data_IF_063109633791
#
_entry.id   IF_063109633791
#
_cell.length_a   1.000
_cell.length_b   1.000
_cell.length_c   1.000
_cell.angle_alpha   90.00
_cell.angle_beta   90.00
_cell.angle_gamma   90.00
#
_symmetry.space_group_name_H-M   'P 1'
#
loop_
_entity.id
_entity.type
_entity.pdbx_description
1 polymer ?
#
# COMPACT_ATOMS: atom_id res chain seq x y z
N UNK A 1 4.05 7.74 -7.95
CA UNK A 1 3.81 8.91 -7.14
C UNK A 1 2.02 8.88 -6.86
N UNK A 2 1.95 8.65 -5.81
CA UNK A 2 0.67 9.63 -5.53
C UNK A 2 0.43 10.62 -4.55
N UNK A 3 -0.51 11.58 -5.13
CA UNK A 3 -0.62 12.51 -4.51
C UNK A 3 -2.30 13.37 -3.95
N UNK A 4 -2.33 14.02 -3.22
CA UNK A 4 -3.31 14.33 -2.08
C UNK A 4 -3.38 16.02 -2.50
N UNK A 5 -4.58 16.84 -2.48
CA UNK A 5 -5.14 17.77 -2.42
C UNK A 5 -5.26 18.16 -0.45
N UNK A 6 -5.38 19.56 -0.52
CA UNK A 6 -5.28 20.15 1.05
C UNK A 6 -6.43 19.40 1.61
N UNK A 7 -7.60 18.97 0.97
CA UNK A 7 -8.76 18.09 1.77
C UNK A 7 -8.56 17.00 1.99
N UNK A 8 -7.78 16.59 1.41
CA UNK A 8 -6.79 14.96 1.87
C UNK A 8 -7.69 14.08 0.36
N UNK A 9 -8.15 14.75 -0.56
CA UNK A 9 -8.47 14.08 -1.92
C UNK A 9 -7.37 13.49 -2.88
N UNK A 10 -7.37 12.17 -2.76
CA UNK A 10 -6.51 11.55 -3.88
C UNK A 10 -6.88 12.19 -5.25
N UNK A 11 -5.55 12.56 -5.46
CA UNK A 11 -4.61 13.50 -7.06
C UNK A 11 -4.15 12.06 -8.09
N UNK A 12 -4.76 11.31 -8.01
CA UNK A 12 -4.02 10.12 -8.96
C UNK A 12 -3.62 10.11 -10.67
N UNK A 13 -4.83 11.00 -11.05
CA UNK A 13 -4.95 11.48 -12.63
C UNK A 13 -5.41 12.26 -13.08
N UNK A 14 -4.68 13.06 -13.89
CA UNK A 14 -5.48 14.63 -14.21
C UNK A 14 -5.55 14.28 -15.92
N UNK A 15 -7.01 15.11 -16.30
CA UNK A 15 -6.90 15.37 -18.16
C UNK A 15 -5.80 15.75 -18.71
N UNK A 16 -5.73 15.26 -19.84
CA UNK A 16 -4.84 15.48 -20.52
C UNK A 16 -5.32 16.43 -21.13
N UNK A 17 -5.17 17.21 -22.79
CA UNK A 17 -5.43 18.41 -23.86
C UNK A 17 -6.18 17.62 -24.88
N UNK A 18 -6.02 16.22 -24.83
CA UNK A 18 -6.82 15.23 -26.34
C UNK A 18 -7.89 14.60 -25.38
N UNK A 19 -8.15 15.77 -23.92
CA UNK A 19 -9.39 14.69 -23.64
C UNK A 19 -9.21 13.17 -22.56
N UNK A 20 -7.87 12.61 -22.94
CA UNK A 20 -7.66 11.15 -22.81
C UNK A 20 -6.98 11.71 -20.85
N UNK A 21 -6.96 10.67 -20.07
CA UNK A 21 -6.03 10.18 -18.44
C UNK A 21 -4.80 10.41 -18.49
N UNK A 22 -3.82 10.75 -17.70
CA UNK A 22 -2.72 10.38 -17.18
C UNK A 22 -2.22 10.50 -15.68
N UNK A 23 -1.45 9.50 -15.71
CA UNK A 23 -1.25 9.53 -13.88
C UNK A 23 -0.68 11.70 -13.91
N UNK A 24 -0.59 11.97 -12.93
CA UNK A 24 -0.12 13.24 -12.05
C UNK A 24 1.62 13.17 -11.60
N UNK A 25 1.98 13.90 -11.90
CA UNK A 25 3.58 14.48 -12.23
C UNK A 25 3.63 15.11 -10.73
N UNK A 26 5.19 15.47 -10.49
CA UNK A 26 5.64 16.53 -9.70
C UNK A 26 5.41 17.88 -9.88
N UNK A 27 5.50 17.68 -11.35
CA UNK A 27 5.19 19.57 -12.11
C UNK A 27 3.95 19.59 -11.63
N UNK A 28 2.21 18.70 -12.13
CA UNK A 28 1.17 18.58 -11.64
C UNK A 28 0.82 19.56 -9.91
N UNK A 29 1.68 18.72 -9.55
CA UNK A 29 1.29 18.87 -7.68
C UNK A 29 2.12 20.47 -7.15
N UNK A 30 3.25 20.44 -7.73
CA UNK A 30 3.98 22.07 -7.60
C UNK A 30 2.67 22.82 -8.36
N UNK A 31 1.98 22.87 -9.42
CA UNK A 31 1.10 23.63 -9.83
C UNK A 31 -0.15 23.85 -9.19
N UNK A 32 -0.56 23.13 -8.48
CA UNK A 32 -1.68 22.70 -7.32
C UNK A 32 -1.29 22.62 -5.89
N UNK A 33 -0.30 22.51 -5.51
CA UNK A 33 -0.56 22.57 -4.01
C UNK A 33 -0.14 21.21 -3.36
N UNK A 34 -0.60 20.08 -4.66
CA UNK A 34 -0.61 19.10 -3.68
C UNK A 34 0.87 18.27 -2.99
N UNK A 35 0.08 17.24 -2.28
CA UNK A 35 1.02 17.03 -1.47
C UNK A 35 1.46 15.19 -1.41
N UNK A 36 2.73 14.95 -1.31
CA UNK A 36 3.02 13.32 -1.65
C UNK A 36 1.99 12.60 -0.34
N UNK A 37 1.99 11.53 -0.72
CA UNK A 37 1.58 10.11 -0.21
C UNK A 37 2.49 9.97 1.07
N UNK A 38 2.32 9.13 1.92
CA UNK A 38 3.23 8.65 3.21
C UNK A 38 3.92 7.66 2.41
N UNK A 39 3.36 6.55 1.19
CA UNK A 39 3.86 5.62 0.45
C UNK A 39 4.73 6.32 -0.56
N UNK A 40 4.53 7.63 -1.20
CA UNK A 40 5.64 8.35 -1.84
C UNK A 40 6.82 8.63 -1.43
N UNK A 41 6.64 9.24 -0.30
CA UNK A 41 7.83 9.47 0.92
C UNK A 41 8.73 8.52 1.56
N UNK A 42 8.10 6.94 1.49
CA UNK A 42 8.67 6.19 2.01
C UNK A 42 9.53 5.19 0.84
N UNK A 43 9.26 5.53 -0.57
CA UNK A 43 9.73 4.83 -1.18
C UNK A 43 11.25 5.54 -1.45
N UNK A 44 11.60 6.65 -0.73
CA UNK A 44 12.98 6.85 -0.84
C UNK A 44 14.15 6.09 0.01
N UNK A 45 13.61 5.55 0.84
CA UNK A 45 14.26 5.05 1.86
C UNK A 45 14.39 3.41 1.41
N UNK A 46 14.03 3.27 0.36
CA UNK A 46 13.86 1.99 -0.48
C UNK A 46 13.33 0.91 0.39
N UNK A 47 12.82 -0.32 -0.28
CA UNK A 47 12.32 -1.85 0.08
C UNK A 47 13.31 -2.77 -0.17
N UNK A 48 14.54 -3.37 0.44
CA UNK A 48 14.94 -3.88 0.22
C UNK A 48 14.46 -5.65 0.19
N UNK A 49 13.05 -5.67 1.04
CA UNK A 49 12.38 -7.09 0.74
C UNK A 49 11.93 -7.34 -0.46
N UNK A 50 11.45 -5.95 -1.28
CA UNK A 50 10.74 -6.06 -2.45
C UNK A 50 11.92 -6.57 -3.76
N UNK A 51 13.27 -5.91 -3.58
CA UNK A 51 14.37 -5.82 -4.37
C UNK A 51 14.69 -7.57 -4.42
N UNK A 52 14.88 -8.12 -2.90
CA UNK A 52 15.08 -9.89 -2.89
C UNK A 52 14.04 -10.67 -3.59
N UNK A 53 12.62 -9.76 -3.42
CA UNK A 53 11.55 -10.71 -3.73
C UNK A 53 11.56 -10.69 -5.54
N UNK A 54 11.65 -9.51 -5.91
CA UNK A 54 12.20 -9.27 -7.84
C UNK A 54 13.24 -9.97 -8.52
N UNK A 55 14.35 -10.13 -7.59
CA UNK A 55 15.39 -11.04 -7.96
C UNK A 55 14.58 -12.75 -7.79
N UNK A 56 14.35 -13.03 -6.97
CA UNK A 56 13.94 -14.61 -6.67
C UNK A 56 12.71 -14.69 -7.45
N UNK A 57 11.55 -13.71 -8.11
CA UNK A 57 10.74 -13.81 -9.20
C UNK A 57 11.60 -13.96 -10.59
N UNK A 58 12.61 -13.19 -10.69
CA UNK A 58 13.48 -13.80 -12.14
C UNK A 58 14.12 -14.58 -12.23
N UNK A 59 14.42 -15.09 -11.16
CA UNK A 59 15.17 -16.59 -11.06
C UNK A 59 13.91 -17.68 -11.46
N UNK A 60 12.77 -17.82 -10.70
CA UNK A 60 12.19 -18.74 -10.45
C UNK A 60 11.75 -18.81 -11.83
N UNK A 61 11.73 -17.61 -13.05
CA UNK A 61 11.53 -17.68 -14.52
C UNK A 61 12.10 -17.99 -15.28
N UNK A 62 13.71 -17.59 -14.69
CA UNK A 62 14.60 -18.80 -15.20
C UNK A 62 14.41 -19.92 -15.49
N UNK A 63 13.94 -20.40 -14.25
CA UNK A 63 13.92 -21.88 -14.18
C UNK A 63 12.49 -22.48 -15.14
N UNK A 64 12.04 -21.78 -15.22
CA UNK A 64 10.86 -22.32 -16.37
C UNK A 64 10.41 -21.87 -17.54
N UNK A 65 11.04 -20.40 -17.68
CA UNK A 65 11.34 -20.51 -19.55
C UNK A 65 12.17 -21.08 -20.08
N UNK A 66 11.79 -22.12 -20.74
CA UNK A 66 12.89 -22.66 -21.82
C UNK A 66 13.49 -21.74 -23.17
N UNK A 67 14.73 -21.64 -23.26
CA UNK A 67 15.12 -21.01 -24.64
C UNK A 67 14.66 -21.83 -25.98
N UNK A 68 14.53 -21.18 -26.84
CA UNK A 68 14.11 -21.61 -27.99
C UNK A 68 15.18 -22.07 -28.62
N UNK A 69 14.68 -23.15 -29.66
CA UNK A 69 15.93 -22.81 -30.90
C UNK A 69 16.11 -21.78 -31.41
N UNK A 70 17.76 -21.86 -31.98
CA UNK A 70 18.10 -20.03 -32.33
C UNK A 70 18.26 -18.83 -31.95
N UNK A 71 17.45 -18.78 -30.67
CA UNK A 71 17.36 -17.90 -29.88
C UNK A 71 18.13 -17.34 -28.89
N UNK A 72 18.74 -15.97 -29.33
CA UNK A 72 20.44 -15.91 -28.45
C UNK A 72 20.00 -15.38 -26.88
N UNK A 73 21.01 -15.41 -26.29
CA UNK A 73 20.94 -15.29 -24.95
C UNK A 73 20.21 -14.22 -24.41
N UNK A 74 20.19 -12.88 -25.12
CA UNK A 74 20.36 -11.38 -24.81
C UNK A 74 18.33 -11.74 -25.07
N UNK A 75 18.10 -12.56 -25.94
CA UNK A 75 16.84 -12.75 -26.52
C UNK A 75 16.01 -13.27 -25.39
N UNK A 76 16.46 -14.68 -24.76
CA UNK A 76 16.12 -15.38 -23.80
C UNK A 76 16.18 -14.68 -22.43
N UNK A 77 17.05 -13.77 -22.59
CA UNK A 77 16.71 -12.94 -20.77
C UNK A 77 15.88 -12.33 -21.09
N UNK A 78 15.32 -11.52 -21.93
CA UNK A 78 14.60 -10.51 -22.21
C UNK A 78 13.34 -11.37 -21.55
N UNK A 79 13.18 -12.44 -22.45
CA UNK A 79 11.58 -13.06 -22.45
C UNK A 79 11.74 -13.49 -20.80
N UNK A 80 12.68 -13.80 -20.06
CA UNK A 80 12.57 -14.24 -19.09
C UNK A 80 11.79 -12.94 -17.91
N UNK A 81 12.77 -11.74 -18.09
CA UNK A 81 12.26 -11.20 -17.85
C UNK A 81 10.69 -9.97 -18.03
N UNK A 82 10.50 -10.48 -18.56
CA UNK A 82 9.28 -10.22 -19.63
C UNK A 82 8.45 -10.80 -18.80
N UNK A 83 8.13 -12.31 -18.65
CA UNK A 83 7.92 -13.47 -17.83
C UNK A 83 7.69 -12.86 -16.22
N UNK A 84 8.68 -12.74 -15.51
CA UNK A 84 9.04 -12.33 -14.57
C UNK A 84 7.71 -10.93 -13.81
N UNK A 85 8.03 -9.67 -14.97
CA UNK A 85 7.38 -8.95 -14.97
C UNK A 85 6.06 -9.10 -15.00
N UNK A 86 5.39 -10.00 -15.67
CA UNK A 86 3.69 -10.19 -16.11
C UNK A 86 3.45 -10.98 -14.76
N UNK A 87 3.87 -11.73 -14.02
CA UNK A 87 3.71 -12.79 -12.83
C UNK A 87 3.88 -11.23 -11.82
N UNK A 88 4.85 -10.47 -11.41
CA UNK A 88 4.73 -9.63 -10.72
C UNK A 88 3.26 -8.15 -10.62
N UNK A 89 3.06 -8.07 -12.02
CA UNK A 89 1.77 -7.43 -12.35
C UNK A 89 0.71 -7.99 -12.06
N UNK A 90 0.66 -9.40 -11.95
CA UNK A 90 -0.44 -10.20 -11.73
C UNK A 90 -0.81 -10.38 -10.27
N UNK A 91 0.01 -10.37 -9.52
CA UNK A 91 0.63 -10.38 -8.06
C UNK A 91 -0.12 -9.24 -7.62
N UNK A 92 0.50 -7.77 -8.47
CA UNK A 92 -0.22 -6.85 -7.64
C UNK A 92 -1.48 -6.61 -7.68
N UNK A 93 -2.50 -7.05 -8.61
CA UNK A 93 -3.71 -6.78 -9.02
C UNK A 93 -4.45 -7.65 -8.25
N UNK A 94 -4.10 -9.09 -8.29
CA UNK A 94 -4.61 -9.86 -6.89
C UNK A 94 -4.74 -9.15 -5.55
N UNK A 95 -3.81 -8.28 -5.36
CA UNK A 95 -3.27 -7.52 -4.09
C UNK A 95 -4.53 -6.29 -4.02
N UNK A 96 -4.51 -5.67 -5.03
CA UNK A 96 -5.81 -4.79 -5.35
C UNK A 96 -7.00 -5.09 -5.26
N UNK A 97 -7.14 -5.75 -5.86
CA UNK A 97 -8.68 -6.62 -5.55
C UNK A 97 -8.84 -7.07 -4.80
N UNK A 98 -8.19 -7.91 -3.76
CA UNK A 98 -8.33 -8.80 -2.24
C UNK A 98 -8.39 -7.15 -1.06
N UNK A 99 -7.80 -6.12 -1.75
CA UNK A 99 -8.23 -4.28 -0.54
C UNK A 99 -9.39 -3.96 -1.24
N UNK A 100 -9.91 -3.91 -2.56
CA UNK A 100 -11.10 -3.64 -2.83
C UNK A 100 -12.12 -4.10 -2.26
N UNK A 101 -12.28 -5.67 -1.93
CA UNK A 101 -13.34 -6.47 -1.76
C UNK A 101 -13.26 -6.33 -0.07
N UNK A 102 -12.14 -6.50 0.85
CA UNK A 102 -12.25 -5.81 2.16
C UNK A 102 -12.63 -4.47 2.41
N UNK A 103 -12.07 -3.24 1.51
CA UNK A 103 -13.06 -1.97 1.64
C UNK A 103 -14.63 -1.98 2.05
N UNK A 104 -15.12 -2.91 0.47
CA UNK A 104 -16.83 -2.61 0.69
C UNK A 104 -16.96 -3.58 1.51
N UNK A 105 -16.50 -4.76 2.11
CA UNK A 105 -16.29 -5.83 3.39
C UNK A 105 -17.13 -4.70 4.71
N UNK A 106 -15.88 -3.83 4.79
CA UNK A 106 -15.99 -3.05 6.05
C UNK A 106 -16.56 -1.76 6.08
N UNK A 107 -17.42 -1.05 4.68
CA UNK A 107 -18.07 -0.61 4.28
C UNK A 107 -19.53 -0.57 4.80
N UNK A 108 -19.80 -2.14 5.22
CA UNK A 108 -21.09 -2.68 4.91
C UNK A 108 -21.76 -2.84 3.73
N UNK A 109 -21.04 -2.49 2.88
CA UNK A 109 -21.67 -2.86 1.36
C UNK A 109 -21.64 -4.62 0.62
N UNK A 110 -22.54 -5.04 1.56
CA UNK A 110 -22.62 -6.53 0.97
C UNK A 110 -22.80 -6.67 -0.70
N UNK A 111 -22.07 -6.71 -1.61
CA UNK A 111 -22.89 -6.90 -2.82
C UNK A 111 -22.82 -8.04 -3.05
N UNK A 112 -24.31 -9.14 -2.12
CA UNK A 112 -24.91 -10.52 -2.88
C UNK A 112 -25.70 -10.43 -3.91
N UNK A 113 -24.53 -10.80 -4.83
CA UNK A 113 -24.62 -11.34 -5.94
C UNK A 113 -24.70 -13.11 -6.15
N UNK A 114 -25.45 -13.92 -6.47
CA UNK A 114 -25.94 -14.97 -6.35
C UNK A 114 -25.45 -15.60 -6.86
N UNK A 115 -24.39 -15.32 -8.09
CA UNK A 115 -24.02 -15.70 -9.23
C UNK A 115 -22.23 -15.84 -9.62
N UNK A 116 -21.57 -15.54 -8.45
CA UNK A 116 -20.23 -15.34 -8.91
C UNK A 116 -19.52 -16.88 -8.03
N UNK A 117 -19.40 -17.63 -9.39
CA UNK A 117 -18.86 -19.45 -8.62
C UNK A 117 -18.09 -19.47 -7.58
N UNK A 118 -17.29 -20.41 -7.61
CA UNK A 118 -15.78 -20.93 -6.40
C UNK A 118 -15.27 -19.43 -6.01
N UNK A 119 -15.08 -18.26 -7.16
CA UNK A 119 -14.26 -17.43 -6.47
C UNK A 119 -14.79 -16.49 -5.62
N UNK A 120 -16.30 -16.02 -5.36
CA UNK A 120 -16.84 -15.29 -4.28
C UNK A 120 -16.61 -16.18 -3.14
N UNK A 121 -16.45 -17.23 -3.04
CA UNK A 121 -16.34 -18.31 -2.10
C UNK A 121 -14.99 -17.86 -1.45
N UNK A 122 -13.66 -17.83 -1.91
CA UNK A 122 -12.44 -17.56 -1.82
C UNK A 122 -12.35 -16.13 -0.96
N UNK A 123 -12.79 -14.94 -1.64
CA UNK A 123 -13.22 -13.77 -1.25
C UNK A 123 -13.57 -13.30 0.02
N UNK A 124 -14.36 -14.07 0.08
CA UNK A 124 -15.47 -14.22 1.59
C UNK A 124 -14.84 -14.95 2.75
N UNK A 125 -14.65 -15.72 2.46
CA UNK A 125 -12.97 -16.85 3.43
C UNK A 125 -12.11 -15.55 3.84
N UNK A 126 -11.38 -15.01 3.09
CA UNK A 126 -11.00 -13.88 2.84
C UNK A 126 -11.46 -12.79 4.15
N UNK A 127 -12.14 -12.17 3.52
CA UNK A 127 -12.92 -11.48 4.45
C UNK A 127 -13.37 -11.93 5.80
N UNK A 128 -14.09 -13.22 6.29
CA UNK A 128 -14.65 -13.53 7.03
C UNK A 128 -13.29 -14.14 8.38
N UNK A 129 -12.33 -14.59 7.73
CA UNK A 129 -10.74 -14.29 8.44
C UNK A 129 -10.36 -13.17 8.75
N UNK A 130 -10.55 -12.55 8.03
CA UNK A 130 -9.91 -10.84 8.34
C UNK A 130 -10.41 -10.56 9.59
N UNK A 131 -11.58 -10.34 9.36
CA UNK A 131 -12.70 -9.71 10.57
C UNK A 131 -12.61 -9.98 11.55
N UNK A 132 -12.29 -12.24 11.56
CA UNK A 132 -12.20 -13.10 12.82
C UNK A 132 -10.90 -12.50 13.48
N UNK A 133 -9.71 -12.51 12.59
CA UNK A 133 -8.86 -11.89 13.07
C UNK A 133 -8.31 -10.38 13.84
N UNK A 134 -9.15 -9.75 13.33
CA UNK A 134 -9.43 -8.55 14.05
C UNK A 134 -9.97 -8.24 15.26
N UNK A 135 -11.51 -9.55 14.97
CA UNK A 135 -11.98 -9.06 16.19
C UNK A 135 -11.11 -10.00 17.66
N UNK A 136 -10.38 -10.58 17.20
CA UNK A 136 -9.60 -11.45 18.33
C UNK A 136 -8.26 -10.61 19.09
N UNK A 137 -8.09 -10.04 17.61
CA UNK A 137 -6.81 -8.98 18.30
C UNK A 137 -7.12 -7.60 18.76
N UNK A 138 -7.82 -6.35 18.36
CA UNK A 138 -8.53 -5.60 18.82
C UNK A 138 -9.82 -5.29 19.56
N UNK A 139 -10.46 -6.74 19.48
CA UNK A 139 -11.69 -6.73 20.01
C UNK A 139 -12.70 -5.74 19.09
N UNK A 140 -14.10 -5.55 19.51
CA UNK A 140 -14.91 -4.46 19.15
C UNK A 140 -14.75 -3.68 18.70
N UNK A 141 -14.75 -3.12 17.50
CA UNK A 141 -14.13 -1.58 16.81
C UNK A 141 -15.04 -0.84 16.21
N UNK A 142 -15.36 0.12 15.79
CA UNK A 142 -16.24 0.75 14.85
C UNK A 142 -15.48 1.19 13.83
N UNK A 143 -14.87 0.21 12.90
CA UNK A 143 -14.18 0.32 11.61
C UNK A 143 -14.59 1.45 10.66
N UNK A 144 -13.68 2.20 10.45
CA UNK A 144 -13.99 3.15 9.07
C UNK A 144 -12.75 2.66 8.06
N UNK A 145 -13.09 1.86 6.80
CA UNK A 145 -12.38 1.85 5.85
C UNK A 145 -12.13 2.83 4.65
N UNK A 146 -10.72 2.82 4.13
CA UNK A 146 -10.19 3.62 3.42
C UNK A 146 -10.26 5.46 3.49
N UNK A 147 -9.78 5.66 4.27
CA UNK A 147 -9.97 7.28 4.74
C UNK A 147 -8.75 8.01 4.28
N UNK A 148 -9.14 8.76 3.38
CA UNK A 148 -8.19 9.77 3.01
C UNK A 148 -8.12 11.05 4.25
N UNK A 149 -6.59 11.76 4.03
CA UNK A 149 -6.34 12.84 4.80
C UNK A 149 -5.03 13.92 4.29
N UNK A 150 -5.05 14.55 4.79
CA UNK A 150 -3.76 15.69 4.59
C UNK A 150 -3.56 16.42 5.60
N UNK A 151 -2.20 15.94 6.43
CA UNK A 151 -1.22 16.51 7.71
C UNK A 151 -0.98 17.65 6.47
N UNK A 152 -1.89 18.82 6.70
CA UNK A 152 -0.95 20.63 6.13
C UNK A 152 -0.14 20.80 6.78
N UNK A 153 0.56 20.68 7.94
CA UNK A 153 1.62 21.15 8.63
C UNK A 153 2.67 20.60 8.29
N UNK A 154 3.26 19.45 7.97
CA UNK A 154 4.27 18.82 7.46
C UNK A 154 3.95 18.04 5.92
N UNK A 155 2.95 18.61 5.25
CA UNK A 155 2.88 18.68 3.72
C UNK A 155 2.79 17.26 3.41
N UNK A 156 2.08 15.96 3.69
CA UNK A 156 2.03 14.62 3.17
C UNK A 156 0.54 14.66 3.34
N UNK A 157 0.16 13.18 2.92
CA UNK A 157 -1.39 12.53 3.24
C UNK A 157 -1.25 11.58 2.91
N UNK A 158 -2.33 10.83 2.72
CA UNK A 158 -2.40 9.56 2.36
C UNK A 158 -4.15 8.70 2.59
N UNK A 159 -3.99 7.10 2.03
CA UNK A 159 -5.08 6.40 2.09
C UNK A 159 -4.83 4.97 3.07
N UNK A 160 -5.93 5.63 4.12
CA UNK A 160 -5.29 3.92 5.23
C UNK A 160 -6.87 2.91 4.79
N UNK A 161 -6.09 2.14 4.75
CA UNK A 161 -7.25 0.68 4.05
C UNK A 161 -7.93 0.49 5.55
N UNK A 162 -7.51 0.56 6.64
CA UNK A 162 -8.63 0.48 8.07
C UNK A 162 -8.44 1.25 9.21
N UNK A 163 -9.09 1.92 9.76
CA UNK A 163 -8.85 2.34 10.92
C UNK A 163 -10.10 2.58 12.14
N UNK A 164 -9.91 2.46 13.45
CA UNK A 164 -10.77 2.81 14.40
C UNK A 164 -10.17 4.24 15.26
N UNK A 165 -11.07 4.33 16.48
CA UNK A 165 -10.25 5.17 17.49
C UNK A 165 -9.07 4.79 17.94
N UNK A 166 -8.64 3.43 18.06
CA UNK A 166 -7.63 3.21 18.88
C UNK A 166 -6.57 2.08 17.66
N UNK A 167 -6.81 2.10 16.74
CA UNK A 167 -6.24 1.14 15.60
C UNK A 167 -6.00 1.84 14.34
N UNK A 168 -4.89 1.47 14.00
CA UNK A 168 -4.43 1.69 12.11
C UNK A 168 -4.11 0.18 11.83
N UNK A 169 -4.78 0.13 10.54
CA UNK A 169 -4.76 -1.55 10.15
C UNK A 169 -4.52 -1.42 8.06
N UNK A 170 -3.16 -1.67 8.14
CA UNK A 170 -2.39 -2.13 6.92
C UNK A 170 -2.76 -3.00 6.18
N UNK A 171 -3.50 -3.63 5.20
CA UNK A 171 -3.63 -5.07 4.54
C UNK A 171 -2.34 -5.21 3.68
N UNK A 172 -1.72 -6.63 3.84
CA UNK A 172 -0.71 -6.87 3.05
C UNK A 172 -1.22 -8.28 2.53
N UNK A 173 -1.85 -8.28 0.93
CA UNK A 173 -1.69 -9.85 0.35
C UNK A 173 -0.23 -9.93 0.10
N UNK A 174 0.02 -11.72 -0.30
CA UNK A 174 1.07 -12.12 -0.67
C UNK A 174 0.54 -13.78 -0.73
N UNK A 175 0.91 -14.06 -1.70
CA UNK A 175 1.54 -15.31 -2.32
C UNK A 175 1.07 -16.63 -0.97
N UNK A 176 2.05 -16.91 -0.62
CA UNK A 176 2.47 -17.48 0.89
C UNK A 176 2.83 -16.41 2.25
N UNK A 177 2.33 -17.07 3.18
CA UNK A 177 2.28 -16.23 4.29
C UNK A 177 2.85 -17.01 5.38
N UNK A 178 3.37 -18.60 4.86
CA UNK A 178 3.86 -19.05 6.06
C UNK A 178 5.70 -19.35 7.02
N UNK A 179 5.83 -18.29 6.21
CA UNK A 179 7.61 -17.46 6.56
C UNK A 179 7.16 -16.46 7.63
N UNK A 180 7.15 -16.23 8.48
CA UNK A 180 6.42 -15.29 9.56
C UNK A 180 7.73 -14.37 9.56
N UNK A 181 9.27 -14.98 9.45
CA UNK A 181 10.02 -13.89 10.05
C UNK A 181 10.45 -13.11 8.06
N UNK A 182 9.59 -13.47 7.31
CA UNK A 182 9.65 -12.77 6.41
C UNK A 182 8.70 -11.55 5.96
N UNK A 183 7.88 -11.74 7.18
CA UNK A 183 6.12 -10.71 6.55
C UNK A 183 7.00 -9.55 6.85
N UNK A 184 6.97 -9.75 8.06
CA UNK A 184 6.95 -7.78 8.82
C UNK A 184 8.16 -7.08 8.40
N UNK A 185 8.55 -6.10 8.16
CA UNK A 185 9.53 -5.13 7.93
C UNK A 185 9.03 -3.54 8.45
N UNK A 186 9.97 -3.48 8.67
CA UNK A 186 10.21 -1.70 10.01
C UNK A 186 9.26 -0.69 9.10
N UNK A 187 10.06 -0.69 7.37
CA UNK A 187 9.66 0.11 6.58
C UNK A 187 7.99 0.00 6.72
N UNK A 188 6.91 -1.14 6.64
CA UNK A 188 5.29 -1.10 6.99
C UNK A 188 5.18 -0.55 8.20
N UNK A 189 5.75 -0.53 9.84
CA UNK A 189 5.52 0.66 10.50
C UNK A 189 5.82 2.04 10.41
N UNK A 190 7.08 2.29 9.68
CA UNK A 190 7.37 3.82 8.97
C UNK A 190 5.97 4.55 8.15
N UNK A 191 5.75 3.57 7.43
CA UNK A 191 4.03 3.62 6.69
C UNK A 191 3.19 3.84 7.75
N UNK A 192 2.91 2.97 8.54
CA UNK A 192 1.52 2.53 9.85
C UNK A 192 1.70 3.82 10.78
N UNK A 193 2.92 4.37 10.84
CA UNK A 193 3.00 5.61 11.93
C UNK A 193 2.51 6.59 11.11
N UNK A 194 3.17 7.37 10.04
CA UNK A 194 2.67 8.01 8.94
C UNK A 194 1.54 8.07 8.94
N UNK A 195 0.61 7.04 8.66
CA UNK A 195 -1.06 7.25 8.79
C UNK A 195 -1.60 7.08 9.95
N UNK A 196 -1.11 7.27 10.80
CA UNK A 196 -1.97 6.92 12.31
C UNK A 196 -1.66 8.60 12.89
N UNK A 197 -0.72 9.26 12.67
CA UNK A 197 -0.30 11.05 12.76
C UNK A 197 -1.00 11.51 12.15
N UNK A 198 -0.87 11.45 11.01
CA UNK A 198 -1.74 12.07 9.84
C UNK A 198 -3.19 12.70 9.39
N UNK A 199 -3.82 11.49 10.81
CA UNK A 199 -5.01 11.54 10.75
C UNK A 199 -5.72 12.51 11.68
N UNK A 200 -5.15 12.97 12.91
CA UNK A 200 -5.43 13.97 13.89
C UNK A 200 -4.22 14.33 14.91
N UNK A 201 -2.87 13.62 14.66
CA UNK A 201 -1.50 14.08 15.50
C UNK A 201 -1.91 13.31 16.92
N UNK A 202 -2.92 12.05 16.34
CA UNK A 202 -3.17 11.03 18.04
C UNK A 202 -2.50 10.10 17.58
N UNK A 203 -1.53 9.36 18.74
CA UNK A 203 -0.91 7.81 18.05
C UNK A 203 -1.87 6.77 18.52
N UNK A 204 -2.10 5.59 17.87
CA UNK A 204 -3.12 4.75 17.76
C UNK A 204 -1.89 3.28 17.66
N UNK A 205 -2.73 2.38 18.02
CA UNK A 205 -2.15 1.13 17.88
C UNK A 205 -1.97 0.83 16.35
N UNK A 206 -1.14 0.12 15.99
CA UNK A 206 -0.73 -0.11 15.07
C UNK A 206 -0.17 -1.42 14.23
N UNK A 207 -1.09 -1.77 13.53
CA UNK A 207 -0.94 -3.47 12.85
C UNK A 207 -0.81 -3.71 11.54
N UNK A 208 -0.56 -4.43 10.65
CA UNK A 208 -0.41 -5.17 9.30
C UNK A 208 -1.09 -6.50 9.65
N UNK A 209 -1.89 -6.62 8.66
CA UNK A 209 -2.98 -7.92 8.51
C UNK A 209 -2.48 -8.51 7.17
N UNK A 210 -1.64 -9.79 7.60
CA UNK A 210 -1.33 -9.93 6.09
C UNK A 210 -1.85 -11.28 5.79
N UNK A 211 -2.29 -11.38 4.37
CA UNK A 211 -3.59 -11.85 3.74
C UNK A 211 -2.89 -13.07 2.73
N UNK A 212 -2.85 -14.16 2.68
CA UNK A 212 -2.57 -15.42 1.68
C UNK A 212 -3.32 -15.06 0.78
N UNK A 213 -2.80 -15.69 -0.54
CA UNK A 213 -3.66 -15.27 -1.91
C UNK A 213 -3.67 -16.45 -2.50
N UNK A 214 -2.89 -17.86 -1.95
CA UNK A 214 -2.95 -18.92 -2.32
C UNK A 214 -3.53 -19.65 -1.57
N UNK A 215 -3.57 -19.57 -0.60
CA UNK A 215 -4.49 -20.07 1.33
C UNK A 215 -6.23 -19.06 1.37
N UNK A 216 -7.00 -19.08 0.62
CA UNK A 216 -7.92 -18.12 1.20
C UNK A 216 -8.73 -18.58 2.59
N UNK A 217 -8.49 -17.43 3.89
CA UNK A 217 -8.64 -17.82 5.19
C UNK A 217 -7.49 -17.94 5.52
N UNK A 218 -6.18 -17.80 5.34
CA UNK A 218 -5.34 -18.05 6.14
C UNK A 218 -4.54 -16.40 6.22
N UNK A 219 -5.05 -15.93 7.44
CA UNK A 219 -4.55 -14.29 7.80
C UNK A 219 -3.47 -14.36 9.04
N UNK A 220 -2.77 -13.59 9.17
CA UNK A 220 -1.79 -13.52 9.84
C UNK A 220 -2.08 -11.66 10.53
N UNK A 221 -1.99 -11.04 11.44
CA UNK A 221 -2.05 -10.44 12.40
C UNK A 221 -0.74 -10.03 12.89
N UNK A 222 -0.20 -8.98 12.76
CA UNK A 222 1.14 -8.64 13.24
C UNK A 222 1.15 -7.11 14.29
N UNK A 223 1.13 -7.03 15.25
CA UNK A 223 1.16 -5.92 16.18
C UNK A 223 2.69 -4.98 16.01
N UNK A 224 2.73 -3.35 15.95
CA UNK A 224 3.64 -2.55 15.77
C UNK A 224 4.23 -2.58 17.44
N UNK A 225 5.04 -2.57 18.06
CA UNK A 225 5.52 -2.20 19.73
C UNK A 225 5.17 -1.04 19.86
N UNK A 226 4.08 -0.40 20.48
CA UNK A 226 3.60 1.15 20.67
C UNK A 226 4.73 1.73 21.41
N UNK A 227 6.06 1.50 22.20
CA UNK A 227 7.34 2.22 22.61
C UNK A 227 8.84 2.35 21.82
N UNK A 228 7.88 1.67 20.31
CA UNK A 228 8.65 2.08 19.41
C UNK A 228 8.35 3.14 18.18
N UNK A 229 6.73 3.63 18.56
CA UNK A 229 6.09 4.12 17.73
C UNK A 229 6.68 5.87 17.68
N UNK A 230 8.04 6.29 18.62
CA UNK A 230 8.72 7.48 18.33
C UNK A 230 9.81 7.22 17.91
N UNK A 231 10.11 6.07 17.77
CA UNK A 231 11.14 5.81 16.67
C UNK A 231 11.14 5.81 15.19
N UNK A 232 10.05 5.29 15.18
CA UNK A 232 9.17 5.14 13.68
C UNK A 232 8.99 6.50 13.05
N UNK A 233 8.39 7.01 14.05
CA UNK A 233 8.13 8.68 13.53
C UNK A 233 9.07 9.20 13.46
N UNK A 234 9.82 9.14 13.87
CA UNK A 234 11.55 10.19 13.80
C UNK A 234 12.09 9.68 12.33
N UNK A 235 12.38 8.45 11.91
CA UNK A 235 12.37 7.44 10.61
C UNK A 235 11.41 8.21 9.69
N UNK A 236 10.21 8.41 9.73
CA UNK A 236 9.35 8.81 8.80
C UNK A 236 9.17 10.14 8.42
N UNK A 237 9.48 11.13 9.61
CA UNK A 237 9.34 12.80 9.47
C UNK A 237 11.28 13.29 8.94
N UNK A 238 12.32 12.34 8.74
CA UNK A 238 13.68 12.42 8.58
C UNK A 238 13.16 11.95 6.64
N UNK A 239 12.24 10.81 6.62
CA UNK A 239 12.77 10.32 5.12
C UNK A 239 11.11 11.49 4.13
N UNK A 240 10.28 12.07 4.98
CA UNK A 240 9.57 13.21 4.44
C UNK A 240 10.61 14.62 4.22
N UNK A 241 11.41 15.10 5.45
CA UNK A 241 12.43 15.94 4.92
C UNK A 241 13.04 15.61 3.82
N UNK A 242 14.11 14.38 3.83
CA UNK A 242 14.91 14.25 2.81
C UNK A 242 14.28 14.24 1.59
N UNK A 243 13.01 13.38 1.63
CA UNK A 243 12.30 13.75 0.10
C UNK A 243 11.66 15.39 -0.44
N UNK A 244 11.65 16.02 0.86
CA UNK A 244 11.34 17.42 0.07
C UNK A 244 12.65 17.60 -0.35
N UNK A 245 13.92 18.05 0.43
CA UNK A 245 14.97 18.56 -0.25
C UNK A 245 15.39 17.56 -1.72
N UNK A 246 15.11 16.23 -1.93
CA UNK A 246 15.61 16.07 -2.82
C UNK A 246 14.72 16.06 -4.30
N UNK A 247 13.44 16.53 -3.76
CA UNK A 247 12.18 16.95 -4.92
C UNK A 247 12.83 18.16 -5.00
N UNK A 248 13.05 19.44 -4.39
CA UNK A 248 12.93 20.72 -4.17
C UNK A 248 11.68 21.11 -4.05
N UNK A 249 10.47 20.75 -3.23
CA UNK A 249 9.04 20.84 -3.07
C UNK A 249 8.59 21.43 -2.08
N UNK A 250 8.14 21.54 -1.16
CA UNK A 250 7.66 22.05 0.21
C UNK A 250 6.29 22.56 0.14
N UNK A 251 5.11 21.59 -0.41
CA UNK A 251 3.85 21.82 -0.67
C UNK A 251 3.44 22.82 0.95
N UNK A 252 3.84 22.27 2.26
CA UNK A 252 3.32 23.08 3.17
C UNK A 252 3.50 24.16 3.15
N UNK A 253 4.14 25.58 2.13
CA UNK A 253 4.47 26.75 2.27
C UNK A 253 3.19 27.32 1.22
N UNK A 254 2.72 26.08 0.22
CA UNK A 254 1.25 26.41 -0.41
C UNK A 254 0.23 26.87 0.25
N UNK A 255 0.12 26.43 1.91
CA UNK A 255 -0.99 26.29 2.32
C UNK A 255 -0.52 28.11 3.39
N UNK A 256 0.27 28.27 3.38
CA UNK A 256 0.31 29.34 4.33
C UNK A 256 0.23 30.77 3.55
N UNK A 257 0.49 30.76 1.98
CA UNK A 257 0.07 32.28 1.42
C UNK A 257 -1.29 32.09 1.26
N UNK A 258 -2.42 31.52 1.72
CA UNK A 258 -3.59 31.57 1.21
C UNK A 258 -4.85 31.73 2.29
N UNK A 259 -3.50 31.97 3.76
CA UNK A 259 -4.45 32.56 4.99
C UNK A 259 -4.88 34.46 5.14
#
# INVERSE_FOLDING_TARGET
>A
MHWYDTNGNPQYEIKKKDGGMRATTLRDARKHGWVPSVTTVMDIVGKPGLEVWKVNKAIESAMTVQRLVGETYEEHAKRILAHSRKESEQAAKRGVRIHNELELFFRKACIHSADMGDYETDIRKICDATKSVLDVNCGEQGWISEKSFCHKELGYGGKIDLYSKEWVIDFKTKDSIEDKKQLAFDSMAHQLVGYSRGLNGESRRMANVFISADNPGHVIFHEWPQDKHELYWNVFTSALDLWKHMKNYRPEEFNNEGS
#
